data_IF_885934808037
#
_entry.id   IF_885934808037
#
_cell.length_a   1.000
_cell.length_b   1.000
_cell.length_c   1.000
_cell.angle_alpha   90.00
_cell.angle_beta   90.00
_cell.angle_gamma   90.00
#
_symmetry.space_group_name_H-M   'P 1'
#
loop_
_entity.id
_entity.type
_entity.pdbx_description
1 polymer ?
#
# COMPACT_ATOMS: atom_id res chain seq x y z
N UNK A 1 -8.96 -42.30 35.92
CA UNK A 1 -9.69 -40.99 34.91
C UNK A 1 -9.02 -39.76 35.53
N UNK A 2 -8.24 -39.39 34.54
CA UNK A 2 -7.49 -38.02 34.67
C UNK A 2 -8.23 -37.05 34.24
N UNK A 3 -8.47 -35.71 34.95
CA UNK A 3 -9.10 -34.63 34.63
C UNK A 3 -8.12 -33.95 34.53
N UNK A 4 -7.96 -33.34 33.15
CA UNK A 4 -7.23 -32.60 32.59
C UNK A 4 -7.86 -31.17 32.92
N UNK A 5 -7.70 -30.42 33.96
CA UNK A 5 -7.98 -28.93 34.42
C UNK A 5 -7.48 -28.18 32.72
N UNK A 6 -8.05 -28.05 31.95
CA UNK A 6 -7.87 -26.67 30.77
C UNK A 6 -7.76 -25.42 31.75
N UNK A 7 -6.32 -24.99 31.70
CA UNK A 7 -5.91 -23.69 32.74
C UNK A 7 -6.36 -22.52 30.82
N UNK A 8 -7.73 -21.71 31.77
CA UNK A 8 -7.96 -20.91 30.93
C UNK A 8 -7.27 -20.04 31.03
N UNK A 9 -6.36 -19.18 29.70
CA UNK A 9 -5.62 -17.78 29.74
C UNK A 9 -6.21 -16.56 30.59
N UNK A 10 -5.16 -16.24 31.09
CA UNK A 10 -5.56 -14.81 31.83
C UNK A 10 -6.59 -14.22 30.94
N UNK A 11 -7.63 -13.49 31.08
CA UNK A 11 -8.76 -12.86 30.95
C UNK A 11 -8.19 -11.60 29.65
N UNK A 12 -8.62 -11.83 28.55
CA UNK A 12 -7.58 -10.81 27.36
C UNK A 12 -8.36 -9.53 27.91
N UNK A 13 -8.21 -8.63 28.37
CA UNK A 13 -8.56 -7.31 29.24
C UNK A 13 -9.02 -6.26 27.52
N UNK A 14 -8.51 -7.10 26.84
CA UNK A 14 -8.53 -5.72 25.66
C UNK A 14 -9.39 -6.97 24.42
N UNK A 15 -10.12 -5.83 23.52
CA UNK A 15 -10.67 -6.51 22.60
C UNK A 15 -10.12 -5.98 21.03
N UNK A 16 -10.29 -6.66 20.06
CA UNK A 16 -9.75 -6.36 18.81
C UNK A 16 -10.85 -5.87 18.03
N UNK A 17 -11.34 -5.04 17.93
CA UNK A 17 -12.22 -4.22 16.59
C UNK A 17 -12.00 -4.83 15.28
N UNK A 18 -13.40 -4.61 14.38
CA UNK A 18 -13.27 -4.53 12.90
C UNK A 18 -12.36 -3.75 12.19
N UNK A 19 -11.43 -4.37 11.45
CA UNK A 19 -10.57 -3.72 10.18
C UNK A 19 -11.16 -2.52 9.73
N UNK A 20 -11.30 -1.62 9.47
CA UNK A 20 -11.52 -0.24 9.13
C UNK A 20 -10.93 -0.24 7.99
N UNK A 21 -11.86 0.60 7.07
CA UNK A 21 -11.26 0.69 5.36
C UNK A 21 -9.43 1.50 5.16
N UNK A 22 -9.09 2.03 6.21
CA UNK A 22 -7.29 2.04 6.33
C UNK A 22 -6.39 0.94 6.54
N UNK A 23 -7.25 -0.16 6.74
CA UNK A 23 -6.57 -1.51 7.63
C UNK A 23 -6.30 -1.67 8.96
N UNK A 24 -6.51 -0.65 9.89
CA UNK A 24 -6.25 -0.90 11.10
C UNK A 24 -7.57 -1.59 11.94
N UNK A 25 -7.29 -1.61 12.77
CA UNK A 25 -8.25 -2.40 13.92
C UNK A 25 -7.95 -2.03 15.20
N UNK A 26 -8.98 -1.17 15.58
CA UNK A 26 -9.52 -0.75 16.97
C UNK A 26 -9.09 -1.49 17.98
N UNK A 27 -8.61 -1.00 19.01
CA UNK A 27 -8.04 -1.94 20.38
C UNK A 27 -8.66 -1.11 21.32
N UNK A 28 -9.92 -1.67 21.93
CA UNK A 28 -10.25 -0.98 23.65
C UNK A 28 -9.62 -1.67 24.49
N UNK A 29 -9.25 -1.04 25.70
CA UNK A 29 -8.69 -1.99 27.18
C UNK A 29 -9.83 -1.47 27.96
N UNK A 30 -10.62 -2.70 28.98
CA UNK A 30 -11.60 -2.77 30.00
C UNK A 30 -12.76 -1.56 29.25
N UNK A 31 -12.85 -1.69 27.82
CA UNK A 31 -13.80 -1.03 27.36
C UNK A 31 -13.87 0.24 26.63
N UNK A 32 -12.63 1.27 27.21
CA UNK A 32 -11.85 2.39 26.86
C UNK A 32 -11.29 2.08 25.59
N UNK A 33 -10.42 3.17 25.26
CA UNK A 33 -10.14 3.24 23.45
C UNK A 33 -8.37 2.97 24.48
N UNK A 34 -7.66 1.85 23.68
CA UNK A 34 -6.44 1.80 23.70
C UNK A 34 -5.81 2.04 22.95
N UNK A 35 -6.01 2.33 21.68
CA UNK A 35 -5.62 2.84 20.38
C UNK A 35 -5.89 1.98 18.79
N UNK A 36 -4.73 1.69 17.92
CA UNK A 36 -5.48 1.09 16.69
C UNK A 36 -4.18 -0.24 16.60
N UNK A 37 -4.15 -1.16 16.03
CA UNK A 37 -3.04 -2.06 15.53
C UNK A 37 -2.97 -2.09 14.15
N UNK A 38 -2.28 -2.20 13.13
CA UNK A 38 -2.17 -3.16 12.13
C UNK A 38 -1.10 -3.68 11.35
N UNK A 39 -1.11 -4.13 10.35
CA UNK A 39 -0.04 -4.88 9.77
C UNK A 39 0.20 -4.19 8.63
N UNK A 40 1.58 -4.03 8.75
CA UNK A 40 2.84 -3.45 7.41
C UNK A 40 3.85 -4.47 6.60
N UNK A 41 3.71 -4.86 6.18
CA UNK A 41 5.04 -6.29 5.54
C UNK A 41 5.03 -7.01 6.17
N UNK A 42 4.32 -7.55 6.64
CA UNK A 42 4.20 -9.00 7.56
C UNK A 42 4.11 -8.65 9.41
N UNK A 43 4.59 -7.83 9.46
CA UNK A 43 4.96 -7.34 11.24
C UNK A 43 3.34 -6.37 11.26
N UNK A 44 3.36 -6.84 12.72
CA UNK A 44 2.85 -5.58 13.31
C UNK A 44 2.80 -4.71 13.98
N UNK A 45 2.12 -3.57 13.86
CA UNK A 45 2.09 -2.43 14.66
C UNK A 45 1.17 -1.86 15.61
N UNK A 46 1.54 -1.41 16.53
CA UNK A 46 0.86 -0.81 17.41
C UNK A 46 0.36 0.67 17.93
N UNK A 47 -0.19 1.49 17.68
CA UNK A 47 -0.62 3.09 17.75
C UNK A 47 -1.40 3.15 18.86
N UNK A 48 -0.82 3.79 20.14
CA UNK A 48 -1.27 4.28 21.16
C UNK A 48 -2.42 4.98 20.67
N UNK A 49 -3.74 4.78 21.84
CA UNK A 49 -4.70 6.24 21.83
C UNK A 49 -3.92 7.45 22.09
N UNK A 50 -4.00 8.59 21.31
CA UNK A 50 -3.82 9.92 21.67
C UNK A 50 -2.58 10.19 20.98
N UNK A 51 -1.36 8.82 21.06
CA UNK A 51 0.02 8.99 20.36
C UNK A 51 0.26 9.17 18.63
N UNK A 52 1.10 9.71 18.30
CA UNK A 52 1.49 9.72 16.65
C UNK A 52 2.57 8.17 16.44
N UNK A 53 3.04 8.27 17.77
CA UNK A 53 4.16 6.64 17.44
C UNK A 53 3.72 5.62 17.41
N UNK A 54 4.24 4.71 16.39
CA UNK A 54 4.25 2.98 16.73
C UNK A 54 4.95 2.32 17.14
N UNK A 55 4.55 0.98 17.77
CA UNK A 55 5.90 0.24 18.09
C UNK A 55 5.50 -1.04 17.13
N UNK A 56 6.21 -1.55 17.21
CA UNK A 56 6.31 -3.07 16.16
C UNK A 56 6.61 -3.99 17.01
N UNK A 57 5.43 -5.45 16.46
CA UNK A 57 5.24 -6.46 17.52
C UNK A 57 5.12 -7.50 16.18
N UNK A 58 5.85 -8.75 16.89
CA UNK A 58 5.48 -9.66 15.95
C UNK A 58 4.11 -10.44 15.61
N UNK A 59 3.04 -10.62 16.48
CA UNK A 59 1.72 -10.70 16.42
C UNK A 59 0.61 -10.06 16.40
N UNK A 60 -0.65 -10.40 15.95
CA UNK A 60 -1.54 -9.02 16.22
C UNK A 60 -1.73 -9.21 17.65
N UNK A 61 -1.90 -10.50 18.65
CA UNK A 61 -2.39 -10.10 20.22
C UNK A 61 -1.33 -9.37 20.99
N UNK A 62 0.18 -9.83 20.48
CA UNK A 62 1.29 -9.33 20.92
C UNK A 62 1.43 -7.77 20.90
N UNK A 63 0.71 -7.23 19.51
CA UNK A 63 0.65 -5.86 19.66
C UNK A 63 -0.45 -5.20 20.32
N UNK A 64 -1.87 -6.11 20.62
CA UNK A 64 -2.91 -5.75 21.22
C UNK A 64 -2.89 -5.24 22.76
N UNK A 65 -2.03 -6.31 23.41
CA UNK A 65 -1.63 -6.53 24.56
C UNK A 65 -0.49 -5.35 25.31
N UNK A 66 0.58 -4.94 24.34
CA UNK A 66 1.41 -3.86 24.53
C UNK A 66 0.13 -2.72 24.92
N UNK A 67 -0.83 -2.44 23.85
CA UNK A 67 -1.84 -1.30 24.17
C UNK A 67 -2.11 -1.38 26.06
N UNK A 68 -2.61 -2.36 26.31
CA UNK A 68 -2.83 -2.72 27.51
C UNK A 68 -2.09 -2.37 28.49
N UNK A 69 -0.80 -2.97 28.12
CA UNK A 69 0.30 -2.34 29.42
C UNK A 69 0.89 -1.05 29.17
N UNK A 70 0.12 -0.83 28.40
CA UNK A 70 0.46 1.07 28.04
C UNK A 70 -0.56 1.80 29.07
N UNK A 71 -1.69 1.03 28.69
CA UNK A 71 -2.68 1.60 30.17
C UNK A 71 -2.30 1.56 31.09
N UNK A 72 -2.14 0.09 31.34
CA UNK A 72 -1.82 0.14 33.10
C UNK A 72 -1.38 0.86 33.62
N UNK A 73 -0.06 0.82 32.71
CA UNK A 73 1.42 1.76 33.25
C UNK A 73 1.45 3.50 33.23
N UNK A 74 -0.13 3.94 32.62
CA UNK A 74 -0.83 4.98 32.69
C UNK A 74 0.53 5.88 32.13
N UNK A 75 1.09 5.02 30.72
CA UNK A 75 1.84 6.14 29.88
C UNK A 75 0.48 6.13 28.48
N UNK A 76 -0.52 5.97 28.32
CA UNK A 76 -1.93 6.17 28.06
C UNK A 76 -3.04 6.17 28.40
N UNK A 77 -3.40 7.76 28.90
CA UNK A 77 -4.73 8.21 28.77
C UNK A 77 -5.85 7.75 27.60
N UNK A 78 -6.98 6.87 28.42
CA UNK A 78 -7.69 6.40 27.53
C UNK A 78 -8.50 7.69 27.04
N UNK A 79 -9.16 9.04 28.21
CA UNK A 79 -10.01 9.78 27.61
C UNK A 79 -8.98 10.83 26.66
N UNK A 80 -7.98 10.81 26.38
CA UNK A 80 -7.17 11.40 25.67
C UNK A 80 -7.80 11.84 24.30
N UNK A 81 -7.95 13.48 24.25
CA UNK A 81 -8.65 13.27 22.65
C UNK A 81 -7.52 12.81 21.47
N UNK A 82 -8.16 12.00 20.35
CA UNK A 82 -7.35 11.05 18.81
C UNK A 82 -5.44 12.61 19.16
N UNK A 83 -4.61 11.76 18.34
CA UNK A 83 -3.62 12.17 17.73
C UNK A 83 -4.05 13.11 17.05
N UNK A 84 -3.45 14.02 16.16
CA UNK A 84 -3.55 14.83 15.29
C UNK A 84 -2.09 13.82 14.53
N UNK A 85 -2.71 13.42 13.59
CA UNK A 85 -1.16 12.72 13.11
C UNK A 85 -0.58 13.47 12.50
N UNK A 86 0.70 12.47 12.92
CA UNK A 86 2.05 13.35 12.58
C UNK A 86 2.08 13.41 11.19
N UNK A 87 2.66 14.74 10.47
CA UNK A 87 2.65 15.25 8.89
C UNK A 87 3.45 13.97 8.32
N UNK A 88 3.14 13.80 6.92
CA UNK A 88 3.72 12.19 6.19
C UNK A 88 5.15 12.65 5.93
N UNK A 89 5.71 11.74 6.34
CA UNK A 89 7.01 11.85 6.31
C UNK A 89 7.41 12.01 4.77
N UNK A 90 8.49 12.75 4.68
CA UNK A 90 8.72 12.80 2.80
C UNK A 90 9.40 11.19 2.52
N UNK A 91 9.11 10.74 1.63
CA UNK A 91 9.92 9.86 1.00
C UNK A 91 11.03 10.22 -0.04
N UNK A 92 11.65 9.35 -0.18
CA UNK A 92 12.89 9.30 -1.53
C UNK A 92 12.40 10.19 -3.07
N UNK A 93 11.53 10.06 -3.14
CA UNK A 93 10.61 10.23 -4.36
C UNK A 93 8.76 9.86 -3.55
N UNK A 94 7.43 11.15 -4.30
CA UNK A 94 6.69 11.03 -3.87
C UNK A 94 5.78 9.65 -4.07
N UNK A 95 6.42 9.48 -5.49
CA UNK A 95 5.34 8.01 -5.97
C UNK A 95 5.43 6.81 -5.58
N UNK A 96 6.39 6.20 -3.92
CA UNK A 96 6.72 5.11 -3.19
C UNK A 96 6.86 5.71 -2.36
N UNK A 97 5.75 5.41 -1.09
CA UNK A 97 5.28 5.65 0.30
C UNK A 97 6.94 5.67 0.97
N UNK A 98 7.04 6.20 1.83
CA UNK A 98 8.48 6.71 2.47
C UNK A 98 8.57 5.09 4.01
N UNK A 99 7.72 4.44 3.81
CA UNK A 99 7.76 3.60 4.82
C UNK A 99 8.17 2.06 3.88
N UNK A 100 8.18 2.28 2.59
CA UNK A 100 9.09 1.33 1.24
C UNK A 100 10.29 1.82 1.00
N UNK A 101 10.93 0.89 1.20
CA UNK A 101 12.63 0.83 1.14
C UNK A 101 12.75 0.57 -0.31
N UNK A 102 13.37 1.41 -1.46
CA UNK A 102 13.09 1.48 -3.25
C UNK A 102 13.93 -0.06 -3.12
N UNK A 103 14.13 -1.16 -2.85
CA UNK A 103 14.12 -2.42 -3.18
C UNK A 103 13.72 -2.89 -5.12
N UNK A 104 14.56 -3.51 -5.45
CA UNK A 104 14.74 -3.62 -6.94
C UNK A 104 12.79 -4.15 -6.85
N UNK A 105 12.28 -5.49 -5.89
CA UNK A 105 10.94 -5.91 -5.85
C UNK A 105 9.82 -4.80 -5.67
N UNK A 106 10.33 -3.88 -4.57
CA UNK A 106 9.18 -2.67 -4.84
C UNK A 106 8.96 -1.78 -5.56
N UNK A 107 9.92 -1.59 -6.26
CA UNK A 107 10.18 -0.25 -7.41
C UNK A 107 8.92 -1.47 -8.54
N UNK A 108 9.94 -2.26 -8.93
CA UNK A 108 8.90 -3.38 -9.85
C UNK A 108 7.56 -2.84 -9.47
N UNK A 109 7.15 -3.62 -8.43
CA UNK A 109 5.33 -3.71 -7.88
C UNK A 109 5.07 -2.30 -7.84
N UNK A 110 5.74 -0.79 -7.40
CA UNK A 110 5.48 0.52 -7.49
C UNK A 110 5.05 0.41 -9.06
N UNK A 111 5.65 0.39 -9.81
CA UNK A 111 5.68 0.64 -11.51
C UNK A 111 4.54 0.31 -12.07
N UNK A 112 4.30 -1.07 -11.51
CA UNK A 112 3.25 -1.89 -11.98
C UNK A 112 2.06 -1.72 -11.84
N UNK A 113 1.78 -1.61 -10.05
CA UNK A 113 1.02 -0.51 -9.56
C UNK A 113 0.17 0.55 -10.50
N UNK A 114 1.41 1.81 -10.48
CA UNK A 114 0.99 3.12 -11.10
C UNK A 114 0.73 2.86 -12.29
N UNK A 115 1.34 2.04 -12.99
CA UNK A 115 0.91 1.62 -14.44
C UNK A 115 -0.68 1.21 -14.27
N UNK A 116 -1.03 0.05 -13.45
CA UNK A 116 -2.71 0.15 -13.56
C UNK A 116 -3.65 1.12 -12.83
N UNK A 117 -2.81 1.78 -12.12
CA UNK A 117 -3.92 2.86 -11.32
C UNK A 117 -4.28 3.76 -13.05
N UNK A 118 -3.16 4.18 -14.00
CA UNK A 118 -3.48 5.08 -14.52
C UNK A 118 -4.19 4.26 -15.95
N UNK A 119 -3.98 2.94 -16.43
CA UNK A 119 -5.15 2.17 -16.97
C UNK A 119 -6.63 2.09 -16.34
N UNK A 120 -6.87 2.70 -15.13
CA UNK A 120 -8.04 2.06 -14.58
C UNK A 120 -8.79 3.59 -14.11
N UNK A 121 -8.31 4.68 -15.02
CA UNK A 121 -8.27 6.32 -14.23
C UNK A 121 -8.49 6.13 -12.98
N UNK A 122 -7.40 6.21 -12.77
CA UNK A 122 -7.28 6.48 -10.89
C UNK A 122 -6.34 7.55 -10.75
N UNK A 123 -5.87 8.48 -9.64
CA UNK A 123 -4.58 9.12 -9.61
C UNK A 123 -4.41 9.03 -7.95
N UNK A 124 -2.91 8.78 -7.55
CA UNK A 124 -2.52 8.73 -6.63
C UNK A 124 -2.27 9.66 -5.95
N UNK A 125 -3.88 10.61 -5.36
CA UNK A 125 -3.92 11.32 -4.63
C UNK A 125 -4.94 11.20 -3.77
N UNK A 126 -4.17 12.42 -2.13
CA UNK A 126 -5.18 12.20 -1.43
C UNK A 126 -6.02 13.15 -1.40
N UNK A 127 -7.25 13.65 -0.46
CA UNK A 127 -8.32 14.82 -0.38
C UNK A 127 -7.56 15.95 -0.56
N UNK A 128 -6.54 16.83 -0.10
CA UNK A 128 -6.07 17.71 -0.34
C UNK A 128 -5.06 17.25 -2.08
N UNK A 129 -5.19 16.83 -2.35
CA UNK A 129 -4.48 16.50 -3.88
C UNK A 129 -2.75 16.37 -3.90
N UNK A 130 -2.16 15.62 -2.30
CA UNK A 130 -0.78 15.22 -2.22
C UNK A 130 -0.77 14.15 -2.90
N UNK A 131 -0.10 13.65 -3.40
CA UNK A 131 0.73 12.39 -3.79
C UNK A 131 0.74 11.33 -3.20
N UNK A 132 0.10 10.31 -3.40
CA UNK A 132 0.33 9.06 -2.20
C UNK A 132 0.79 8.02 -1.95
N UNK A 133 1.74 8.08 -3.16
CA UNK A 133 2.69 7.20 -3.28
C UNK A 133 2.53 5.17 -3.51
N UNK A 134 2.99 4.47 -3.90
CA UNK A 134 2.64 3.10 -3.78
C UNK A 134 2.96 2.80 -2.52
N UNK A 135 2.22 2.21 -1.51
CA UNK A 135 2.25 1.23 -0.20
C UNK A 135 2.73 0.64 -0.03
N UNK A 136 2.89 -0.84 -0.85
CA UNK A 136 3.03 -1.43 -1.04
C UNK A 136 1.30 -2.54 -1.24
N UNK A 137 2.22 -3.98 -1.17
CA UNK A 137 0.61 -4.62 -1.99
C UNK A 137 -0.49 -5.16 -1.03
N UNK A 138 0.03 -5.13 0.36
CA UNK A 138 -0.67 -5.22 1.35
C UNK A 138 -1.46 -3.85 2.46
N UNK A 139 -1.39 -2.96 1.81
CA UNK A 139 -1.77 -2.09 2.45
C UNK A 139 -2.54 -1.11 1.58
N UNK A 140 -3.68 -0.62 2.61
CA UNK A 140 -4.35 0.64 2.15
C UNK A 140 -4.04 1.69 0.99
N UNK A 141 -4.16 1.93 -0.13
CA UNK A 141 -3.87 3.46 -1.41
C UNK A 141 -5.05 4.12 -1.08
N UNK A 142 -4.92 5.45 -1.03
CA UNK A 142 -5.83 6.80 -1.11
C UNK A 142 -5.36 6.97 -2.43
N UNK A 143 -6.37 6.88 -3.60
CA UNK A 143 -6.62 7.59 -4.79
C UNK A 143 -7.84 7.71 -5.41
N UNK A 144 -7.94 9.32 -5.97
CA UNK A 144 -8.58 10.31 -6.46
C UNK A 144 -8.94 9.46 -7.68
N UNK A 145 -10.49 9.02 -7.97
CA UNK A 145 -11.36 8.86 -9.06
C UNK A 145 -11.03 9.56 -9.97
N UNK A 146 -10.99 9.52 -11.11
CA UNK A 146 -10.36 10.45 -12.31
C UNK A 146 -12.48 10.64 -13.35
N UNK A 147 -13.19 9.80 -12.52
CA UNK A 147 -14.42 9.62 -13.19
C UNK A 147 -15.27 10.80 -12.28
N UNK A 148 -15.76 11.16 -11.18
CA UNK A 148 -15.65 11.71 -10.44
C UNK A 148 -15.31 12.35 -9.57
N UNK A 149 -14.00 12.77 -9.21
CA UNK A 149 -13.06 13.34 -8.12
C UNK A 149 -13.16 12.92 -7.09
N UNK A 150 -13.88 11.80 -6.95
CA UNK A 150 -14.13 11.71 -5.54
C UNK A 150 -12.41 10.79 -4.67
N UNK A 151 -12.33 11.20 -3.76
CA UNK A 151 -10.98 10.35 -2.80
C UNK A 151 -11.29 9.03 -2.21
N UNK A 152 -10.87 7.69 -2.21
CA UNK A 152 -11.29 6.71 -2.00
C UNK A 152 -10.32 5.64 -1.34
N UNK A 153 -9.97 4.77 -0.56
CA UNK A 153 -8.96 3.31 -0.32
C UNK A 153 -9.30 2.70 -1.01
N UNK A 154 -8.43 1.93 -1.72
CA UNK A 154 -8.33 0.80 -2.53
C UNK A 154 -7.57 0.02 -2.08
N UNK A 155 -7.89 -1.69 -1.75
CA UNK A 155 -6.66 -2.20 -1.36
C UNK A 155 -5.39 -2.60 -2.82
N UNK A 156 -4.44 -2.77 -3.38
CA UNK A 156 -4.09 -3.09 -4.15
C UNK A 156 -4.44 -4.42 -4.71
N UNK A 157 -4.66 -4.93 -3.94
CA UNK A 157 -4.89 -6.58 -4.32
C UNK A 157 -6.57 -6.42 -4.98
N UNK A 158 -7.12 -5.46 -4.73
CA UNK A 158 -8.88 -5.34 -5.71
C UNK A 158 -8.25 -5.07 -6.75
N UNK A 159 -7.68 -3.91 -7.14
CA UNK A 159 -6.76 -3.21 -8.54
C UNK A 159 -6.32 -4.31 -9.88
N UNK A 160 -5.22 -4.84 -8.91
CA UNK A 160 -4.91 -5.56 -9.90
C UNK A 160 -5.39 -7.32 -10.26
N UNK A 161 -6.75 -7.52 -10.11
CA UNK A 161 -7.35 -8.23 -10.17
C UNK A 161 -7.18 -9.85 -9.31
N UNK A 162 -8.02 -10.65 -9.06
CA UNK A 162 -7.47 -11.87 -8.04
C UNK A 162 -6.58 -12.87 -8.96
N UNK A 163 -5.70 -13.50 -8.54
CA UNK A 163 -4.77 -14.54 -9.06
C UNK A 163 -3.98 -14.21 -10.59
N UNK A 164 -3.65 -12.85 -10.78
CA UNK A 164 -2.70 -12.45 -11.81
C UNK A 164 -3.39 -12.53 -13.02
N UNK A 165 -4.68 -12.83 -13.47
CA UNK A 165 -5.51 -12.76 -14.52
C UNK A 165 -5.27 -11.54 -15.20
N UNK A 166 -4.94 -10.44 -14.68
CA UNK A 166 -4.97 -9.03 -14.67
C UNK A 166 -6.61 -8.80 -15.69
N UNK A 167 -7.99 -9.44 -15.13
CA UNK A 167 -9.07 -8.78 -15.73
C UNK A 167 -9.23 -7.80 -14.60
N UNK A 168 -9.50 -6.84 -15.37
CA UNK A 168 -10.18 -5.56 -14.58
C UNK A 168 -11.46 -5.76 -13.64
N UNK A 169 -10.94 -5.63 -12.02
CA UNK A 169 -12.08 -5.37 -10.85
C UNK A 169 -11.41 -4.44 -10.73
N UNK A 170 -12.68 -3.50 -10.21
CA UNK A 170 -13.96 -4.23 -9.92
C UNK A 170 -15.16 -4.06 -10.54
N UNK A 171 -16.01 -5.07 -10.52
CA UNK A 171 -17.38 -4.84 -10.81
C UNK A 171 -18.14 -3.61 -10.50
N UNK A 172 -17.53 -3.06 -9.74
CA UNK A 172 -17.76 -2.01 -8.73
C UNK A 172 -17.09 -1.00 -8.16
N UNK A 173 -17.05 0.34 -8.60
CA UNK A 173 -16.13 1.06 -8.60
C UNK A 173 -15.80 1.45 -7.48
N UNK A 174 -17.07 2.51 -6.71
CA UNK A 174 -17.10 2.91 -5.39
C UNK A 174 -18.71 3.17 -5.22
N UNK A 175 -18.99 3.93 -4.12
CA UNK A 175 -20.39 3.72 -3.82
C UNK A 175 -20.59 5.36 -4.17
N UNK A 176 -21.53 5.43 -4.69
CA UNK A 176 -22.12 7.07 -5.43
C UNK A 176 -21.03 7.40 -7.02
N UNK A 177 -20.34 6.62 -7.35
CA UNK A 177 -19.63 7.25 -8.44
C UNK A 177 -21.00 6.64 -9.98
N UNK A 178 -20.35 7.46 -11.07
CA UNK A 178 -21.31 7.31 -11.93
C UNK A 178 -22.34 6.17 -12.43
N UNK A 179 -22.84 5.81 -13.12
CA UNK A 179 -23.42 4.57 -13.33
C UNK A 179 -22.65 3.62 -13.55
N UNK A 180 -23.23 2.36 -13.51
CA UNK A 180 -21.80 1.02 -14.00
C UNK A 180 -21.49 1.07 -15.57
N UNK A 181 -22.85 1.41 -16.16
CA UNK A 181 -22.84 1.07 -17.95
C UNK A 181 -21.99 2.17 -18.10
N UNK A 182 -21.76 3.07 -17.54
CA UNK A 182 -21.05 4.23 -18.27
C UNK A 182 -19.31 4.40 -17.78
N UNK A 183 -18.86 3.41 -17.12
CA UNK A 183 -17.95 3.38 -16.50
C UNK A 183 -16.85 3.04 -17.21
N UNK A 184 -17.14 2.22 -18.23
CA UNK A 184 -15.66 1.28 -19.59
C UNK A 184 -15.89 2.76 -20.05
N UNK A 185 -16.52 3.07 -21.13
CA UNK A 185 -16.49 4.03 -21.66
C UNK A 185 -15.82 5.63 -21.39
N UNK A 186 -16.23 5.81 -19.83
CA UNK A 186 -15.72 7.08 -19.73
C UNK A 186 -14.57 6.98 -19.27
N UNK A 187 -13.75 6.09 -18.72
CA UNK A 187 -12.45 5.29 -18.65
C UNK A 187 -11.72 5.09 -19.90
N UNK A 188 -12.13 4.68 -20.91
CA UNK A 188 -11.26 4.54 -22.55
C UNK A 188 -11.49 5.84 -22.64
N UNK A 189 -12.40 6.98 -22.33
CA UNK A 189 -12.31 8.07 -23.09
C UNK A 189 -11.06 9.22 -22.53
N UNK A 190 -11.00 8.85 -21.40
CA UNK A 190 -10.27 9.89 -20.20
C UNK A 190 -8.53 9.12 -20.02
N UNK A 191 -8.45 7.87 -21.08
CA UNK A 191 -6.94 7.04 -21.07
C UNK A 191 -6.44 7.30 -22.58
N UNK A 192 -7.83 6.92 -23.12
CA UNK A 192 -7.15 6.93 -24.39
C UNK A 192 -6.22 5.12 -25.22
N UNK A 193 -5.58 5.52 -25.88
CA UNK A 193 -4.58 4.74 -26.43
C UNK A 193 -3.33 4.59 -25.49
N UNK A 194 -3.09 4.33 -24.86
CA UNK A 194 -1.49 4.46 -24.23
C UNK A 194 -0.47 4.26 -25.09
N UNK A 195 0.69 5.29 -24.99
CA UNK A 195 1.69 5.30 -26.16
C UNK A 195 2.66 3.70 -25.71
N UNK A 196 3.16 3.72 -26.90
CA UNK A 196 4.30 2.18 -26.56
C UNK A 196 5.89 3.14 -26.05
N UNK A 197 5.68 4.15 -26.13
CA UNK A 197 6.98 4.67 -25.93
C UNK A 197 6.79 5.96 -25.25
N UNK A 198 7.37 6.52 -24.19
CA UNK A 198 7.52 7.70 -23.26
C UNK A 198 7.37 8.92 -24.37
N UNK A 199 6.66 9.72 -23.87
CA UNK A 199 6.40 11.23 -24.98
C UNK A 199 6.70 12.57 -24.02
N UNK A 200 7.06 12.27 -22.61
CA UNK A 200 7.99 13.48 -22.12
C UNK A 200 9.04 14.11 -22.27
N UNK A 201 9.21 15.02 -22.07
CA UNK A 201 10.70 15.68 -22.53
C UNK A 201 11.55 15.56 -21.17
N UNK A 202 11.09 16.25 -20.25
CA UNK A 202 11.75 16.84 -19.40
C UNK A 202 12.57 15.04 -18.58
N UNK A 203 12.08 13.72 -18.39
CA UNK A 203 12.29 13.10 -18.47
C UNK A 203 11.79 11.66 -19.08
N UNK A 204 13.17 11.45 -19.23
CA UNK A 204 13.01 9.64 -20.38
C UNK A 204 12.34 8.28 -19.36
N UNK A 205 11.08 8.37 -19.45
CA UNK A 205 10.83 6.93 -19.02
C UNK A 205 11.13 5.41 -19.55
N UNK A 206 11.46 4.76 -19.03
CA UNK A 206 12.18 3.18 -20.46
C UNK A 206 10.72 2.97 -19.76
N UNK A 207 10.56 2.26 -21.38
CA UNK A 207 9.70 0.87 -21.69
C UNK A 207 9.81 -0.13 -22.19
N UNK A 208 11.14 -0.44 -22.03
CA UNK A 208 11.98 -1.59 -22.78
C UNK A 208 12.88 -2.29 -21.41
N UNK A 209 12.42 -3.72 -21.04
CA UNK A 209 12.97 -4.52 -20.16
C UNK A 209 14.27 -4.22 -19.99
N UNK A 210 15.00 -4.10 -21.13
CA UNK A 210 16.22 -3.76 -21.00
C UNK A 210 16.76 -2.81 -20.49
N UNK A 211 16.22 -1.23 -20.65
CA UNK A 211 16.56 -0.20 -20.03
C UNK A 211 15.85 0.04 -18.80
N UNK A 212 14.78 -1.18 -18.10
CA UNK A 212 14.51 -0.81 -16.92
C UNK A 212 15.08 -1.84 -15.89
N UNK A 213 15.70 -2.99 -16.43
CA UNK A 213 16.65 -3.55 -16.00
C UNK A 213 18.31 -2.97 -15.74
N UNK A 214 19.22 -2.23 -16.63
CA UNK A 214 20.07 -1.61 -16.49
C UNK A 214 19.54 0.18 -15.71
N UNK A 215 18.53 0.24 -15.21
CA UNK A 215 17.93 1.42 -14.29
C UNK A 215 17.62 0.74 -12.84
N UNK A 216 17.55 -0.22 -13.04
CA UNK A 216 17.71 -0.98 -11.61
C UNK A 216 18.76 -1.48 -11.12
N UNK A 217 19.29 -1.94 -11.74
CA UNK A 217 21.12 -2.18 -11.77
C UNK A 217 21.65 -0.56 -10.92
N UNK A 218 21.52 0.03 -11.68
CA UNK A 218 22.10 1.58 -11.16
C UNK A 218 21.19 1.84 -9.85
N UNK A 219 20.07 2.01 -9.59
CA UNK A 219 19.11 2.16 -8.55
C UNK A 219 19.47 1.43 -7.22
N UNK A 220 20.10 0.22 -7.06
CA UNK A 220 20.34 -0.91 -6.58
C UNK A 220 22.01 -0.33 -6.06
N UNK A 221 22.49 -0.49 -6.49
CA UNK A 221 24.06 0.29 -6.12
C UNK A 221 24.09 1.55 -5.63
N UNK A 222 23.14 2.77 -6.02
CA UNK A 222 23.02 3.70 -5.56
C UNK A 222 22.52 3.56 -4.05
N UNK A 223 21.20 3.05 -3.63
CA UNK A 223 20.97 2.26 -2.39
C UNK A 223 22.12 1.85 -1.69
N UNK A 224 22.52 0.45 -2.24
CA UNK A 224 23.74 0.19 -1.73
C UNK A 224 24.63 1.34 -0.65
N UNK A 225 25.37 2.31 -1.72
CA UNK A 225 26.11 3.11 -1.52
C UNK A 225 25.08 4.43 -0.29
N UNK A 226 24.01 4.32 -0.31
CA UNK A 226 23.28 5.49 0.15
C UNK A 226 23.61 6.95 0.00
N UNK A 227 23.56 6.66 -1.79
CA UNK A 227 23.41 7.71 -2.71
C UNK A 227 22.58 8.41 -3.04
N UNK A 228 21.64 9.09 -1.97
CA UNK A 228 20.22 9.74 -2.13
C UNK A 228 20.16 10.27 -3.05
N UNK A 229 21.21 11.19 -3.91
CA UNK A 229 21.36 12.24 -4.86
C UNK A 229 21.27 11.69 -6.20
N UNK A 230 22.11 10.34 -6.23
CA UNK A 230 21.57 9.77 -8.03
C UNK A 230 20.79 8.59 -7.47
N UNK A 231 20.21 8.39 -6.30
CA UNK A 231 18.81 7.26 -6.36
C UNK A 231 17.55 8.28 -6.52
N UNK A 232 17.43 9.16 -6.10
CA UNK A 232 16.11 9.73 -6.42
C UNK A 232 15.95 10.26 -7.92
N UNK A 233 16.79 10.78 -9.02
CA UNK A 233 16.54 10.63 -10.10
C UNK A 233 16.33 9.13 -10.87
N UNK A 234 17.19 8.41 -10.61
CA UNK A 234 16.82 6.82 -11.09
C UNK A 234 15.13 6.84 -10.57
N UNK A 235 14.49 6.73 -9.35
CA UNK A 235 13.70 6.07 -9.01
C UNK A 235 12.39 7.54 -9.64
N UNK A 236 12.64 8.28 -9.81
CA UNK A 236 12.13 9.62 -10.54
C UNK A 236 11.56 8.86 -12.52
N UNK A 237 12.64 8.44 -13.06
CA UNK A 237 12.55 7.87 -14.33
C UNK A 237 11.69 6.82 -14.43
N UNK A 238 12.35 5.80 -13.19
CA UNK A 238 11.34 4.70 -13.00
C UNK A 238 9.74 4.39 -12.51
N UNK A 239 9.47 5.43 -12.04
CA UNK A 239 8.53 5.38 -11.25
C UNK A 239 7.23 6.96 -11.18
N UNK A 240 7.64 7.98 -11.89
CA UNK A 240 7.01 9.44 -12.35
C UNK A 240 6.08 8.78 -13.08
N UNK A 241 5.05 10.05 -13.11
CA UNK A 241 3.62 10.01 -14.18
C UNK A 241 4.19 9.78 -15.23
N UNK A 242 3.63 9.03 -16.14
CA UNK A 242 4.09 9.28 -17.57
C UNK A 242 2.51 8.27 -18.40
N UNK A 243 2.26 8.90 -19.54
CA UNK A 243 1.76 8.26 -20.65
C UNK A 243 1.74 7.42 -20.61
N UNK A 244 3.17 6.86 -21.06
CA UNK A 244 3.51 5.29 -21.26
C UNK A 244 3.65 4.92 -20.38
N UNK A 245 2.87 4.81 -19.02
CA UNK A 245 3.20 4.21 -18.13
C UNK A 245 2.71 2.31 -18.31
N UNK A 246 1.72 2.44 -18.50
CA UNK A 246 0.73 1.03 -18.84
C UNK A 246 2.04 0.41 -19.61
N UNK A 247 2.92 0.96 -20.63
CA UNK A 247 4.26 -0.31 -21.62
C UNK A 247 5.20 0.09 -20.57
N UNK A 248 5.53 0.36 -19.65
CA UNK A 248 6.53 0.36 -18.70
C UNK A 248 6.16 -0.43 -17.53
N UNK A 249 5.18 -0.68 -17.35
CA UNK A 249 4.08 -1.19 -16.06
C UNK A 249 4.51 -3.12 -17.20
N UNK A 250 4.14 -3.10 -18.13
CA UNK A 250 4.16 -4.12 -19.14
C UNK A 250 5.65 -5.02 -18.81
N UNK A 251 6.26 -4.22 -19.30
CA UNK A 251 8.01 -4.58 -19.46
C UNK A 251 8.46 -4.57 -18.15
N UNK A 252 8.15 -4.09 -16.57
CA UNK A 252 8.30 -4.82 -15.62
C UNK A 252 7.72 -5.74 -14.83
N UNK A 253 6.91 -6.24 -15.56
CA UNK A 253 5.97 -7.75 -14.93
C UNK A 253 7.17 -8.57 -15.77
N UNK A 254 7.69 -8.44 -16.51
CA UNK A 254 8.77 -9.42 -17.22
C UNK A 254 9.71 -9.83 -16.35
N UNK A 255 10.36 -8.89 -15.27
CA UNK A 255 10.98 -8.68 -14.87
C UNK A 255 10.95 -9.56 -13.63
N UNK A 256 9.37 -9.85 -13.22
CA UNK A 256 9.51 -10.20 -12.34
C UNK A 256 9.61 -11.87 -11.91
N UNK A 257 9.77 -12.46 -10.63
CA UNK A 257 10.37 -14.19 -10.72
C UNK A 257 8.97 -14.36 -11.05
N UNK A 258 9.11 -15.86 -11.71
CA UNK A 258 7.91 -16.46 -12.07
C UNK A 258 7.67 -17.17 -10.73
N UNK A 259 5.96 -17.42 -10.43
CA UNK A 259 5.66 -17.80 -9.27
C UNK A 259 5.93 -19.88 -9.53
N UNK A 260 6.28 -19.93 -7.93
CA UNK A 260 6.70 -21.62 -8.13
C UNK A 260 5.39 -22.37 -8.52
N UNK A 261 5.68 -22.73 -9.50
CA UNK A 261 4.54 -23.90 -9.17
C UNK A 261 3.85 -24.81 -8.63
N UNK A 262 2.52 -24.60 -8.20
CA UNK A 262 1.61 -25.06 -7.12
C UNK A 262 2.12 -26.04 -6.88
N UNK A 263 2.40 -26.91 -5.20
CA UNK A 263 2.92 -28.74 -5.37
C UNK A 263 1.59 -29.05 -6.21
N UNK A 264 1.49 -30.10 -6.57
CA UNK A 264 0.16 -31.07 -6.70
C UNK A 264 -0.98 -31.65 -5.94
N UNK A 265 -1.81 -31.57 -5.91
CA UNK A 265 -3.01 -32.04 -4.30
C UNK A 265 -1.81 -33.36 -4.09
N UNK A 266 -1.87 -34.22 -3.24
CA UNK A 266 -1.20 -35.36 -2.88
C UNK A 266 -2.66 -36.50 -3.40
N UNK A 267 -3.62 -36.42 -4.45
CA UNK A 267 -4.87 -37.91 -4.91
C UNK A 267 -4.25 -38.98 -3.13
#
# INVERSE_FOLDING_TARGET
MTTTTTSTPAEERYEIGVRNARGRYPVTVDGQPGGDIHRFHGEWYARPHGHAEESRHDDRHQAAAHLADLVDSGDIDPAAPPAIPAAPAQGIVPWLSPRLKPTRRNILSAGIALGRVAELAWRPEDEHGNITGYPGSDNPWELTCCLDGKVVVRWWSHLRGRNGDNTPRPVWRHEGCIDFEDQAAKVAALIGEPPAVCPCQETTHPTTAEHIEQLLDRTERARKADDVDTLRPLLTQLLAPCPASSARAESMKTLLPKPKPKPKPKN
#
